data_IF_355334728921
#
_entry.id   IF_355334728921
#
_cell.length_a   1.000
_cell.length_b   1.000
_cell.length_c   1.000
_cell.angle_alpha   90.00
_cell.angle_beta   90.00
_cell.angle_gamma   90.00
#
_symmetry.space_group_name_H-M   'P 1'
#
loop_
_entity.id
_entity.type
_entity.pdbx_description
1 polymer ?
#
# COMPACT_ATOMS: atom_id res chain seq x y z
N UNK A 1 -3.33 -31.34 14.83
CA UNK A 1 -1.99 -29.57 15.01
C UNK A 1 -0.90 -29.80 13.61
N UNK A 2 -1.67 -29.66 12.73
CA UNK A 2 -0.52 -30.20 11.02
C UNK A 2 -1.26 -28.90 10.32
N UNK A 3 -0.65 -28.23 9.78
CA UNK A 3 -0.58 -27.64 8.54
C UNK A 3 -0.41 -25.89 8.40
N UNK A 4 0.14 -24.85 9.98
CA UNK A 4 0.59 -23.79 9.66
C UNK A 4 1.86 -23.85 9.06
N UNK A 5 2.99 -24.73 9.64
CA UNK A 5 4.32 -24.63 9.11
C UNK A 5 4.81 -25.25 7.51
N UNK A 6 3.56 -25.80 7.04
CA UNK A 6 3.58 -26.93 5.59
C UNK A 6 2.75 -25.28 4.61
N UNK A 7 1.78 -24.23 5.00
CA UNK A 7 1.23 -23.46 4.64
C UNK A 7 2.83 -22.03 4.37
N UNK A 8 3.28 -22.01 5.33
CA UNK A 8 4.02 -21.31 5.76
C UNK A 8 5.21 -21.58 4.42
N UNK A 9 5.61 -22.89 4.01
CA UNK A 9 6.70 -23.42 3.38
C UNK A 9 6.10 -23.62 2.11
N UNK A 10 5.01 -23.86 1.87
CA UNK A 10 4.33 -23.34 0.17
C UNK A 10 4.62 -22.14 -0.40
N UNK A 11 3.91 -21.26 0.62
CA UNK A 11 4.20 -19.75 -0.09
C UNK A 11 5.61 -19.01 -0.30
N UNK A 12 6.36 -19.65 0.60
CA UNK A 12 8.31 -19.68 -0.13
C UNK A 12 8.45 -19.78 -1.43
N UNK A 13 7.85 -20.64 -1.61
CA UNK A 13 8.37 -21.51 -2.63
C UNK A 13 8.31 -21.01 -4.32
N UNK A 14 6.77 -20.09 -3.97
CA UNK A 14 6.61 -19.39 -5.28
C UNK A 14 7.19 -17.87 -5.14
N UNK A 15 7.35 -17.51 -4.29
CA UNK A 15 7.88 -15.74 -3.71
C UNK A 15 9.04 -16.23 -4.33
N UNK A 16 9.71 -15.63 -5.14
CA UNK A 16 11.05 -15.01 -6.19
C UNK A 16 11.04 -13.55 -5.11
N UNK A 17 11.96 -14.20 -4.16
CA UNK A 17 12.41 -12.88 -3.15
C UNK A 17 11.65 -11.52 -3.18
N UNK A 18 10.91 -11.34 -2.49
CA UNK A 18 10.10 -9.97 -1.93
C UNK A 18 11.41 -9.45 -1.61
N UNK A 19 11.16 -8.19 -1.86
CA UNK A 19 12.30 -6.99 -1.51
C UNK A 19 11.30 -6.30 0.00
N UNK A 20 11.66 -6.45 0.68
CA UNK A 20 11.63 -5.65 1.92
C UNK A 20 12.27 -4.49 2.57
N UNK A 21 11.93 -3.33 3.19
CA UNK A 21 12.18 -2.34 3.50
C UNK A 21 13.33 -2.45 4.86
N UNK A 22 12.45 -2.89 6.08
CA UNK A 22 12.76 -3.62 6.85
C UNK A 22 12.19 -5.16 7.06
N UNK A 23 13.08 -5.53 8.44
CA UNK A 23 12.05 -6.72 9.36
C UNK A 23 10.81 -6.50 9.74
N UNK A 24 10.39 -5.01 9.77
CA UNK A 24 9.36 -5.11 9.97
C UNK A 24 8.06 -4.15 9.29
N UNK A 25 8.61 -4.27 8.20
CA UNK A 25 7.46 -4.05 6.59
C UNK A 25 7.28 -5.71 6.26
N UNK A 26 8.38 -6.28 6.62
CA UNK A 26 7.97 -7.55 6.12
C UNK A 26 7.04 -8.43 6.92
N UNK A 27 6.90 -8.44 8.46
CA UNK A 27 6.36 -8.49 9.26
C UNK A 27 5.05 -7.90 9.79
N UNK A 28 4.73 -6.95 8.97
CA UNK A 28 3.43 -6.32 9.30
C UNK A 28 2.72 -6.82 8.12
N UNK A 29 3.42 -6.95 6.44
CA UNK A 29 3.03 -7.30 5.70
C UNK A 29 1.93 -9.01 5.59
N UNK A 30 2.65 -10.14 6.32
CA UNK A 30 2.36 -10.73 6.24
C UNK A 30 1.11 -11.09 7.50
N UNK A 31 1.86 -10.56 8.70
CA UNK A 31 0.40 -10.19 10.13
C UNK A 31 -0.77 -9.55 9.56
N UNK A 32 -1.00 -8.23 8.07
CA UNK A 32 -1.93 -7.96 8.10
C UNK A 32 -2.64 -8.35 6.59
N UNK A 33 -2.15 -9.52 5.93
CA UNK A 33 -2.69 -10.13 5.01
C UNK A 33 -3.09 -11.64 5.39
N UNK A 34 -2.86 -11.82 6.45
CA UNK A 34 -3.54 -13.48 7.34
C UNK A 34 -4.85 -12.47 7.42
N UNK A 35 -5.21 -11.20 8.09
CA UNK A 35 -6.37 -10.59 8.22
C UNK A 35 -7.14 -9.98 7.14
N UNK A 36 -6.63 -9.92 6.21
CA UNK A 36 -7.21 -9.05 4.95
C UNK A 36 -8.24 -10.14 4.49
N UNK A 37 -9.45 -9.44 4.20
CA UNK A 37 -11.05 -10.21 3.58
C UNK A 37 -10.80 -10.78 2.41
N UNK A 38 -9.53 -10.75 1.33
CA UNK A 38 -9.19 -11.27 0.43
C UNK A 38 -7.68 -11.32 0.31
N UNK A 39 -6.86 -12.23 -0.39
CA UNK A 39 -5.92 -12.53 -0.52
C UNK A 39 -5.74 -12.28 -2.34
N UNK A 40 -6.01 -11.27 -2.79
CA UNK A 40 -5.78 -10.85 -4.17
C UNK A 40 -4.91 -9.56 -4.55
N UNK A 41 -4.04 -9.48 -5.76
CA UNK A 41 -3.51 -8.92 -6.06
C UNK A 41 -3.36 -7.55 -5.71
N UNK A 42 -4.78 -6.83 -5.29
CA UNK A 42 -5.39 -5.45 -4.82
C UNK A 42 -4.59 -5.58 -3.41
N UNK A 43 -5.40 -6.34 -2.79
CA UNK A 43 -4.64 -6.20 -1.19
C UNK A 43 -3.54 -6.55 -0.57
N UNK A 44 -2.92 -7.31 -1.68
CA UNK A 44 -1.45 -7.95 -1.39
C UNK A 44 -1.01 -6.21 -1.66
N UNK A 45 -0.99 -5.59 -3.01
CA UNK A 45 -0.49 -4.47 -3.11
C UNK A 45 -0.37 -3.67 -1.93
N UNK A 46 -1.77 -3.48 -1.65
CA UNK A 46 -2.24 -2.56 -0.46
C UNK A 46 -1.22 -2.38 0.72
N UNK A 47 -1.55 -3.44 1.09
CA UNK A 47 -0.92 -4.10 2.47
C UNK A 47 0.66 -3.64 2.13
N UNK A 48 1.10 -4.46 1.36
CA UNK A 48 2.60 -4.09 0.83
C UNK A 48 3.00 -3.20 0.89
N UNK A 49 2.26 -1.74 0.44
CA UNK A 49 2.78 -0.69 0.17
C UNK A 49 2.85 0.03 1.62
N UNK A 50 1.26 -0.08 2.39
CA UNK A 50 1.08 0.56 3.43
C UNK A 50 2.10 -0.19 4.78
N UNK A 51 2.50 -0.71 4.30
CA UNK A 51 4.07 -1.94 5.22
C UNK A 51 5.30 -0.87 5.17
N UNK A 52 5.32 -0.17 4.01
CA UNK A 52 6.85 0.69 4.02
C UNK A 52 7.19 1.45 5.03
N UNK A 53 6.32 2.42 5.58
CA UNK A 53 6.48 3.56 5.74
C UNK A 53 5.85 3.22 7.58
N UNK A 54 7.05 3.71 8.50
CA UNK A 54 6.44 3.40 10.13
C UNK A 54 5.29 4.23 10.68
N UNK A 55 4.90 5.18 9.72
CA UNK A 55 3.71 6.47 10.19
C UNK A 55 2.91 5.24 10.01
N UNK A 56 2.61 5.02 8.74
CA UNK A 56 1.46 4.31 7.84
C UNK A 56 1.36 2.73 8.71
N UNK A 57 2.38 2.12 9.28
CA UNK A 57 2.05 0.50 10.12
C UNK A 57 1.40 1.47 11.46
N UNK A 58 1.84 2.14 12.08
CA UNK A 58 1.46 2.85 13.23
C UNK A 58 -0.23 3.18 13.15
N UNK A 59 -0.48 3.64 12.16
CA UNK A 59 -1.66 4.35 11.84
C UNK A 59 -3.08 3.68 10.83
N UNK A 60 -2.13 2.48 10.56
CA UNK A 60 -3.18 1.55 9.56
C UNK A 60 -4.67 1.62 9.82
N UNK A 61 -5.17 1.25 11.20
CA UNK A 61 -6.41 1.60 11.34
C UNK A 61 -7.36 2.80 10.52
N UNK A 62 -6.22 3.86 10.33
CA UNK A 62 -6.80 5.53 10.28
C UNK A 62 -6.97 5.42 8.62
N UNK A 63 -6.28 4.31 8.11
CA UNK A 63 -6.27 4.35 6.76
C UNK A 63 -6.66 3.71 6.05
N UNK A 64 -7.04 2.34 6.21
CA UNK A 64 -7.69 1.06 5.76
C UNK A 64 -8.52 0.34 6.70
N UNK A 65 -10.01 0.14 6.69
CA UNK A 65 -10.51 -0.97 7.20
C UNK A 65 -10.04 -2.40 6.34
N UNK A 66 -9.43 -2.60 7.09
CA UNK A 66 -9.19 -4.06 6.73
C UNK A 66 -10.80 -5.33 6.56
N UNK A 67 -11.50 -5.12 7.49
CA UNK A 67 -12.77 -6.13 7.11
C UNK A 67 -13.73 -5.66 6.38
N UNK A 68 -14.11 -4.21 6.18
CA UNK A 68 -14.82 -3.80 5.53
C UNK A 68 -14.19 -3.31 3.80
N UNK A 69 -12.80 -3.23 3.85
CA UNK A 69 -12.38 -3.24 2.53
C UNK A 69 -12.31 -1.39 2.53
N UNK A 70 -12.76 -0.98 3.02
CA UNK A 70 -12.52 0.84 2.70
C UNK A 70 -11.65 1.54 3.09
N UNK A 71 -11.05 2.61 2.30
CA UNK A 71 -10.14 2.95 2.25
C UNK A 71 -10.80 4.24 3.25
N UNK A 72 -9.69 5.54 3.88
CA UNK A 72 -9.90 6.52 4.40
C UNK A 72 -9.53 7.49 3.93
N UNK A 73 -9.60 8.30 3.33
CA UNK A 73 -9.00 9.33 2.54
C UNK A 73 -8.46 10.48 3.62
N UNK A 74 -9.36 10.58 4.34
CA UNK A 74 -9.18 11.28 5.91
C UNK A 74 -8.01 11.41 6.33
N UNK A 75 -7.39 10.52 5.96
CA UNK A 75 -5.49 10.09 6.58
C UNK A 75 -4.87 10.94 6.50
N UNK A 76 -5.06 11.36 4.42
CA UNK A 76 -4.32 12.56 3.99
C UNK A 76 -4.17 13.51 4.54
N UNK A 77 -5.39 13.99 5.75
CA UNK A 77 -4.95 15.02 5.93
C UNK A 77 -4.79 15.34 8.31
N UNK A 78 -4.27 14.08 8.36
CA UNK A 78 -4.19 13.66 9.70
C UNK A 78 -2.45 14.41 9.94
N UNK A 79 -2.50 15.06 11.27
CA UNK A 79 -1.26 15.56 11.48
C UNK A 79 -0.26 14.92 11.81
N UNK A 80 -0.44 12.85 11.47
CA UNK A 80 0.72 12.12 11.65
C UNK A 80 1.53 12.12 10.64
N UNK A 81 0.69 12.34 9.73
CA UNK A 81 1.27 12.42 8.06
C UNK A 81 2.95 13.21 8.06
N UNK A 82 3.82 12.86 7.19
CA UNK A 82 5.29 12.90 6.55
C UNK A 82 4.82 12.88 5.25
N UNK A 83 6.02 14.04 4.82
CA UNK A 83 6.36 13.46 3.58
C UNK A 83 6.09 12.16 2.39
N UNK A 84 7.14 11.08 3.56
CA UNK A 84 6.95 9.87 2.96
C UNK A 84 6.01 9.23 3.06
N UNK A 85 5.11 9.41 4.35
CA UNK A 85 4.17 8.64 4.56
C UNK A 85 2.57 8.95 3.92
N UNK A 86 2.58 10.75 3.18
CA UNK A 86 1.19 10.73 2.58
C UNK A 86 1.67 9.94 0.90
N UNK A 87 3.09 10.30 0.87
CA UNK A 87 3.28 9.06 -0.91
C UNK A 87 3.02 7.63 -0.76
N UNK A 88 3.01 7.29 0.35
CA UNK A 88 2.75 5.70 0.30
C UNK A 88 1.64 5.44 0.37
N UNK A 89 0.68 6.14 0.75
CA UNK A 89 -0.92 6.06 1.45
C UNK A 89 -1.16 6.69 0.17
N UNK A 90 -0.79 7.31 -0.90
CA UNK A 90 -1.26 7.65 -2.27
C UNK A 90 -1.32 6.67 -3.25
N UNK A 91 -0.27 6.14 -3.39
CA UNK A 91 0.43 5.22 -4.44
C UNK A 91 -0.68 3.82 -3.79
N UNK A 92 -0.39 3.86 -2.17
CA UNK A 92 -1.28 2.41 -1.75
C UNK A 92 -2.90 2.50 -2.42
N UNK A 93 -3.26 3.85 -2.40
CA UNK A 93 -5.00 3.98 -2.69
C UNK A 93 -4.54 3.91 -4.25
N UNK A 94 -4.17 4.59 -5.35
CA UNK A 94 -3.90 4.36 -6.64
C UNK A 94 -4.24 2.70 -7.03
N UNK A 95 -3.02 1.77 -6.48
CA UNK A 95 -3.37 0.51 -6.47
C UNK A 95 -4.80 -0.30 -6.26
N UNK A 96 -4.73 0.08 -4.97
CA UNK A 96 -6.12 -0.94 -4.56
C UNK A 96 -7.39 0.08 -4.93
N UNK A 97 -7.72 1.02 -5.78
CA UNK A 97 -8.90 1.08 -6.12
C UNK A 97 -9.04 1.93 -7.74
N UNK A 98 -7.77 1.83 -8.66
CA UNK A 98 -7.51 2.39 -9.38
C UNK A 98 -7.78 4.22 -10.22
N UNK A 99 -8.29 4.36 -8.47
CA UNK A 99 -8.28 6.17 -8.94
C UNK A 99 -7.37 7.00 -7.88
N UNK A 100 -8.04 8.34 -7.36
CA UNK A 100 -7.25 9.05 -6.57
C UNK A 100 -8.56 9.54 -5.15
N UNK A 101 -8.65 9.16 -4.03
CA UNK A 101 -9.66 8.97 -3.74
C UNK A 101 -9.25 10.40 -2.60
N UNK A 102 -9.74 11.25 -2.85
CA UNK A 102 -10.13 12.22 -1.89
C UNK A 102 -11.65 12.74 -1.08
N UNK A 103 -11.35 13.50 -0.01
CA UNK A 103 -11.91 14.15 1.16
C UNK A 103 -12.50 14.82 0.83
N UNK A 104 -12.13 15.61 -0.22
CA UNK A 104 -12.42 16.84 -0.57
C UNK A 104 -13.32 17.40 -1.75
N UNK A 105 -14.39 17.83 -1.11
CA UNK A 105 -15.43 18.86 -1.45
C UNK A 105 -14.46 19.39 -3.03
N UNK A 106 -14.11 19.22 -4.04
CA UNK A 106 -13.36 20.68 -3.89
C UNK A 106 -14.43 21.91 -4.59
N UNK A 107 -14.37 23.25 -4.19
CA UNK A 107 -15.03 24.27 -4.42
C UNK A 107 -14.31 24.79 -5.82
N UNK A 108 -13.41 24.59 -6.47
CA UNK A 108 -12.77 25.00 -7.64
C UNK A 108 -11.69 23.75 -8.67
N UNK A 109 -11.44 24.22 -9.81
CA UNK A 109 -11.00 22.92 -10.49
C UNK A 109 -9.52 23.20 -10.38
N UNK A 110 -8.84 24.33 -9.71
CA UNK A 110 -6.94 24.50 -9.58
C UNK A 110 -6.87 23.66 -7.86
N UNK A 111 -7.72 23.52 -7.24
CA UNK A 111 -7.89 22.59 -5.84
C UNK A 111 -7.78 21.12 -6.12
N UNK A 112 -8.80 20.61 -6.74
CA UNK A 112 -9.01 19.82 -7.30
C UNK A 112 -7.56 19.00 -8.46
N UNK A 113 -6.90 19.85 -9.12
CA UNK A 113 -5.82 19.54 -10.57
C UNK A 113 -4.27 19.61 -9.44
N UNK A 114 -4.56 20.88 -8.17
CA UNK A 114 -3.69 20.22 -7.00
C UNK A 114 -3.61 19.01 -6.53
N UNK A 115 -4.49 18.18 -5.80
CA UNK A 115 -4.20 16.82 -5.25
C UNK A 115 -4.09 16.08 -6.50
N UNK A 116 -4.49 16.38 -7.59
CA UNK A 116 -4.18 15.50 -8.81
C UNK A 116 -2.63 15.72 -9.02
N UNK A 117 -1.75 16.47 -9.15
CA UNK A 117 -0.64 16.28 -9.16
C UNK A 117 -0.24 15.26 -8.56
N UNK A 118 -0.18 15.71 -6.88
CA UNK A 118 0.56 14.88 -6.05
C UNK A 118 0.46 13.09 -6.50
N UNK A 119 -0.45 12.85 -6.80
CA UNK A 119 -0.60 11.41 -7.81
C UNK A 119 0.68 10.98 -8.97
N UNK A 120 1.24 12.34 -9.28
CA UNK A 120 1.76 11.86 -10.28
C UNK A 120 3.42 11.19 -9.96
N UNK A 121 3.59 10.19 -10.70
CA UNK A 121 4.97 9.49 -10.64
C UNK A 121 6.32 10.27 -10.05
N UNK A 122 6.35 11.42 -10.58
CA UNK A 122 7.38 12.75 -9.78
C UNK A 122 6.99 13.05 -8.41
N UNK A 123 5.74 13.20 -8.11
CA UNK A 123 5.27 13.46 -6.81
C UNK A 123 5.67 12.38 -5.88
N UNK A 124 5.01 10.82 -6.25
CA UNK A 124 4.80 9.90 -5.74
C UNK A 124 6.11 9.15 -5.65
N UNK A 125 7.25 9.42 -6.34
CA UNK A 125 8.96 8.79 -6.29
C UNK A 125 9.97 9.52 -5.65
N UNK A 126 9.59 10.56 -5.67
CA UNK A 126 10.10 11.96 -4.79
C UNK A 126 10.88 11.71 -3.50
N UNK A 127 11.22 10.27 -3.50
CA UNK A 127 11.32 9.87 -1.71
C UNK A 127 12.21 8.52 -1.63
N UNK A 128 12.72 7.85 -1.12
CA UNK A 128 13.84 6.60 -0.82
C UNK A 128 13.37 5.75 -0.83
N UNK A 129 11.95 5.65 -1.75
CA UNK A 129 11.07 4.15 -1.82
C UNK A 129 10.76 3.46 -2.47
N UNK A 130 11.59 4.16 -3.70
CA UNK A 130 11.76 3.21 -5.10
C UNK A 130 11.82 2.25 -5.25
N UNK A 131 12.75 1.53 -4.79
CA UNK A 131 12.80 -0.01 -4.72
C UNK A 131 11.58 -0.85 -4.09
N UNK A 132 10.61 -0.21 -2.98
CA UNK A 132 10.04 -0.79 -2.58
C UNK A 132 8.37 -0.54 -3.68
N UNK A 133 8.05 0.74 -3.94
CA UNK A 133 7.24 1.13 -4.25
C UNK A 133 7.20 -0.12 -6.08
N UNK A 134 8.05 -0.30 -6.69
CA UNK A 134 8.46 -1.29 -7.60
C UNK A 134 8.10 -2.67 -7.30
N UNK A 135 8.25 -3.16 -5.88
CA UNK A 135 7.45 -4.40 -5.12
C UNK A 135 6.23 -4.65 -5.37
N UNK A 136 5.62 -3.56 -5.07
CA UNK A 136 4.12 -3.42 -4.87
C UNK A 136 3.42 -3.35 -5.99
N UNK A 137 4.12 -2.67 -6.82
CA UNK A 137 3.71 -2.25 -8.70
C UNK A 137 3.48 -4.11 -9.46
N UNK A 138 4.64 -4.62 -8.91
CA UNK A 138 4.66 -6.12 -9.41
C UNK A 138 3.73 -7.06 -8.51
N UNK A 139 3.37 -6.76 -7.70
CA UNK A 139 2.22 -7.78 -6.82
C UNK A 139 0.81 -7.08 -7.33
N UNK A 140 0.42 -5.77 -7.83
CA UNK A 140 -0.78 -5.47 -8.34
C UNK A 140 -0.62 -5.68 -9.51
N UNK A 141 0.05 -5.93 -10.27
CA UNK A 141 0.24 -6.42 -11.75
C UNK A 141 0.96 -7.14 -12.24
N UNK A 142 1.13 -8.59 -11.49
CA UNK A 142 2.06 -9.87 -11.55
C UNK A 142 1.87 -10.65 -13.21
N UNK A 143 0.65 -10.58 -13.97
CA UNK A 143 0.65 -11.11 -14.80
C UNK A 143 1.83 -9.72 -16.03
N UNK A 144 2.18 -8.75 -15.88
CA UNK A 144 2.99 -8.38 -16.99
C UNK A 144 4.27 -8.04 -15.91
N UNK A 145 4.40 -8.72 -15.41
CA UNK A 145 6.06 -8.89 -14.65
C UNK A 145 6.97 -9.54 -14.77
N UNK A 146 6.16 -11.08 -15.57
CA UNK A 146 6.94 -11.60 -15.94
C UNK A 146 7.31 -11.94 -17.43
N UNK A 147 8.65 -12.29 -17.83
CA UNK A 147 9.49 -12.50 -18.93
C UNK A 147 9.31 -13.83 -19.53
#
# INVERSE_FOLDING_TARGET
MTNTALRAGAQSANNKHMVFANEEHEKFYYEKLEQARYQDCYHEALIYILGISEDTRNHFSQIYDIKSGYVKAECLHQGWQTSGSVRVVRLAFNLYTGGMPSVDDYESRDEQMSECREYSVNDIFCCGYAVYFWQGIRLRYPEYCQK
#
